data_IF_434312865295
#
_entry.id   IF_434312865295
#
_cell.length_a   1.000
_cell.length_b   1.000
_cell.length_c   1.000
_cell.angle_alpha   90.00
_cell.angle_beta   90.00
_cell.angle_gamma   90.00
#
_symmetry.space_group_name_H-M   'P 1'
#
loop_
_entity.id
_entity.type
_entity.pdbx_description
1 polymer ?
#
# COMPACT_ATOMS: atom_id res chain seq x y z
N UNK A 1 12.49 -9.25 3.85
CA UNK A 1 11.29 -8.73 3.63
C UNK A 1 11.29 -8.15 2.12
N UNK A 2 10.29 -8.19 1.08
CA UNK A 2 10.42 -7.70 -0.26
C UNK A 2 11.79 -7.67 -0.64
N UNK A 3 12.09 -7.07 -1.86
CA UNK A 3 13.28 -7.21 -2.52
C UNK A 3 14.33 -6.31 -1.50
N UNK A 4 15.26 -6.67 -1.59
CA UNK A 4 16.35 -5.78 -0.13
C UNK A 4 16.78 -4.45 -1.29
N UNK A 5 17.18 -4.42 -2.54
CA UNK A 5 17.35 -3.70 -3.33
C UNK A 5 16.32 -2.49 -4.26
N UNK A 6 15.33 -3.53 -4.26
CA UNK A 6 14.22 -2.83 -4.93
C UNK A 6 13.56 -1.37 -4.92
N UNK A 7 14.04 -0.77 -3.75
CA UNK A 7 13.75 0.71 -3.82
C UNK A 7 14.98 1.18 -4.40
N UNK A 8 16.16 0.69 -4.72
CA UNK A 8 16.72 1.62 -5.83
C UNK A 8 16.80 1.34 -7.41
N UNK A 9 16.06 0.26 -7.65
CA UNK A 9 15.40 -0.93 -9.27
C UNK A 9 14.89 0.07 -9.40
N UNK A 10 13.44 0.23 -8.87
CA UNK A 10 12.36 0.77 -8.84
C UNK A 10 12.08 1.52 -8.73
N UNK A 11 11.14 2.91 -9.26
CA UNK A 11 10.62 4.13 -8.86
C UNK A 11 9.72 3.77 -8.25
N UNK A 12 9.18 4.81 -7.16
CA UNK A 12 8.08 5.04 -6.83
C UNK A 12 6.69 5.68 -7.79
N UNK A 13 5.78 4.64 -7.58
CA UNK A 13 4.51 4.68 -8.81
C UNK A 13 3.36 5.02 -8.03
N UNK A 14 2.53 6.48 -7.93
CA UNK A 14 1.31 6.14 -7.81
C UNK A 14 0.12 5.52 -8.50
N UNK A 15 -0.51 4.73 -8.04
CA UNK A 15 -2.09 4.60 -8.72
C UNK A 15 -2.68 5.84 -9.91
N UNK A 16 -3.12 5.42 -10.90
CA UNK A 16 -3.18 6.66 -11.49
C UNK A 16 -4.44 7.19 -11.33
N UNK A 17 -5.28 8.63 -11.72
CA UNK A 17 -6.43 8.65 -11.66
C UNK A 17 -7.23 8.51 -13.03
N UNK A 18 -8.30 8.47 -13.13
CA UNK A 18 -9.28 8.57 -14.12
C UNK A 18 -9.30 9.60 -14.83
N UNK A 19 -9.51 10.02 -16.17
CA UNK A 19 -8.85 10.92 -16.76
C UNK A 19 -10.53 11.74 -16.55
N UNK A 20 -9.49 13.57 -16.32
CA UNK A 20 -10.34 14.67 -15.76
C UNK A 20 -11.33 14.86 -16.07
N UNK A 21 -11.61 14.53 -17.33
CA UNK A 21 -12.61 15.06 -18.52
C UNK A 21 -13.74 14.07 -18.75
N UNK A 22 -13.81 12.59 -17.86
CA UNK A 22 -14.66 11.97 -17.30
C UNK A 22 -15.12 11.84 -16.10
N UNK A 23 -13.90 12.06 -15.16
CA UNK A 23 -14.62 12.15 -14.26
C UNK A 23 -15.12 13.41 -13.50
N UNK A 24 -15.36 14.45 -14.48
CA UNK A 24 -15.90 15.95 -14.05
C UNK A 24 -17.90 15.32 -14.38
N UNK A 25 -18.18 14.53 -14.95
CA UNK A 25 -19.19 13.91 -15.48
C UNK A 25 -20.05 12.91 -14.29
N UNK A 26 -19.26 12.49 -13.47
CA UNK A 26 -19.77 11.69 -12.71
C UNK A 26 -19.24 11.54 -11.25
N UNK A 27 -19.52 10.94 -10.37
CA UNK A 27 -19.38 11.33 -8.85
C UNK A 27 -18.53 9.31 -8.71
N UNK A 28 -18.71 8.69 -9.66
CA UNK A 28 -17.62 7.33 -9.44
C UNK A 28 -16.12 7.66 -8.72
N UNK A 29 -15.86 6.17 -8.41
CA UNK A 29 -14.65 6.88 -7.98
C UNK A 29 -13.40 7.15 -8.93
N UNK A 30 -12.72 8.07 -8.14
CA UNK A 30 -11.16 8.54 -8.75
C UNK A 30 -10.25 7.69 -9.44
N UNK A 31 -10.20 6.95 -8.46
CA UNK A 31 -8.95 5.65 -8.85
C UNK A 31 -9.30 4.46 -10.25
N UNK A 32 -7.77 4.29 -11.13
CA UNK A 32 -7.88 3.07 -11.93
C UNK A 32 -8.32 1.86 -11.24
N UNK A 33 -8.46 0.44 -11.86
CA UNK A 33 -7.93 -0.23 -11.44
C UNK A 33 -7.16 -1.08 -11.08
N UNK A 34 -6.97 -1.51 -9.61
CA UNK A 34 -6.08 -2.28 -9.32
C UNK A 34 -4.71 -3.38 -10.23
N UNK A 35 -3.90 -2.99 -10.83
CA UNK A 35 -3.06 -3.62 -11.56
C UNK A 35 -1.79 -4.08 -10.49
N UNK A 36 -2.15 -5.84 -10.37
CA UNK A 36 -1.34 -6.13 -9.04
C UNK A 36 0.40 -6.45 -9.55
N UNK A 37 0.52 -6.67 -10.76
CA UNK A 37 1.96 -6.32 -11.23
C UNK A 37 2.34 -4.94 -10.71
N UNK A 38 1.94 -4.52 -10.62
CA UNK A 38 2.39 -2.70 -10.23
C UNK A 38 1.97 -2.56 -8.70
N UNK A 39 1.13 -2.91 -8.18
CA UNK A 39 0.98 -3.43 -6.59
C UNK A 39 2.19 -4.01 -6.03
N UNK A 40 2.64 -5.61 -6.78
CA UNK A 40 3.62 -6.45 -6.42
C UNK A 40 5.59 -5.43 -6.54
N UNK A 41 5.68 -5.06 -7.60
CA UNK A 41 6.59 -4.08 -7.70
C UNK A 41 6.48 -3.18 -6.65
N UNK A 42 5.25 -2.24 -6.31
CA UNK A 42 5.84 -1.28 -5.79
C UNK A 42 5.97 -2.40 -4.15
N UNK A 43 5.23 -2.98 -3.45
CA UNK A 43 5.50 -3.58 -2.23
C UNK A 43 7.02 -4.31 -2.36
N UNK A 44 7.50 -4.38 -3.34
CA UNK A 44 8.84 -5.09 -3.52
C UNK A 44 10.19 -3.70 -2.81
N UNK A 45 9.27 -2.77 -2.85
CA UNK A 45 10.42 -1.49 -2.54
C UNK A 45 10.51 -1.41 -1.16
N UNK A 46 9.93 -2.13 0.23
CA UNK A 46 10.15 -2.19 1.40
C UNK A 46 11.78 -2.45 1.68
N UNK A 47 11.96 -2.14 2.07
CA UNK A 47 13.44 -1.64 2.88
C UNK A 47 13.29 -3.04 4.17
N UNK A 48 12.37 -3.37 4.67
CA UNK A 48 12.81 -4.13 5.99
C UNK A 48 13.49 -3.55 7.26
N UNK A 49 13.61 -2.32 7.40
CA UNK A 49 14.42 -1.10 8.03
C UNK A 49 15.03 -1.69 9.43
N UNK A 50 14.52 -2.77 9.88
CA UNK A 50 14.30 -3.12 11.55
C UNK A 50 14.13 -2.47 12.29
N UNK A 51 14.02 -1.33 12.45
CA UNK A 51 13.07 -0.13 13.52
C UNK A 51 11.94 0.70 12.18
N UNK A 52 10.94 0.21 11.94
CA UNK A 52 10.00 0.68 10.63
C UNK A 52 9.36 2.07 11.53
N UNK A 53 10.17 2.73 10.78
CA UNK A 53 8.93 4.31 11.43
C UNK A 53 7.68 4.45 10.98
N UNK A 54 7.44 3.82 10.06
CA UNK A 54 5.81 3.58 9.13
C UNK A 54 4.83 2.82 10.59
N UNK A 55 5.46 2.20 11.38
CA UNK A 55 4.72 1.43 12.53
C UNK A 55 4.92 2.18 13.55
N UNK A 56 5.97 3.24 13.85
CA UNK A 56 5.74 3.94 14.92
C UNK A 56 4.76 4.99 15.04
N UNK A 57 4.98 5.87 16.74
CA UNK A 57 4.31 6.73 16.59
C UNK A 57 4.07 7.88 15.93
N UNK A 58 4.78 8.17 15.06
CA UNK A 58 5.06 8.99 14.12
C UNK A 58 4.34 8.72 12.41
N UNK A 59 3.97 7.63 12.58
CA UNK A 59 3.58 6.35 11.15
C UNK A 59 2.18 6.61 11.45
N UNK A 60 1.94 4.73 11.43
CA UNK A 60 0.49 4.57 11.26
C UNK A 60 0.13 4.91 12.73
N UNK A 61 -1.14 5.48 13.20
CA UNK A 61 -1.97 5.53 14.50
C UNK A 61 -2.10 4.08 15.41
N UNK A 62 -2.63 3.42 14.21
CA UNK A 62 -3.24 1.77 14.67
C UNK A 62 -2.19 0.60 14.79
N UNK A 63 -0.61 1.37 14.73
CA UNK A 63 0.65 0.14 14.50
C UNK A 63 0.29 -0.91 13.75
N UNK A 64 -0.17 -0.42 12.38
CA UNK A 64 -0.10 -1.22 11.16
C UNK A 64 1.29 -2.03 11.04
N UNK A 65 1.28 -3.13 11.19
CA UNK A 65 2.02 -4.22 10.52
C UNK A 65 2.91 -3.82 9.21
N UNK A 66 3.17 -2.96 8.72
CA UNK A 66 3.11 -2.55 7.23
C UNK A 66 4.17 -3.49 6.27
N UNK A 67 5.29 -3.44 6.80
CA UNK A 67 6.20 -4.22 5.91
C UNK A 67 6.01 -5.73 5.74
N UNK A 68 5.09 -6.60 6.60
CA UNK A 68 4.58 -7.87 6.61
C UNK A 68 3.64 -7.78 5.40
N UNK A 69 2.91 -7.09 5.32
CA UNK A 69 1.73 -7.16 4.10
C UNK A 69 2.27 -6.93 2.92
N UNK A 70 3.24 -5.72 2.72
CA UNK A 70 3.71 -5.78 1.88
C UNK A 70 4.86 -6.66 0.89
N UNK A 71 5.72 -7.28 2.13
CA UNK A 71 5.99 -8.47 1.71
C UNK A 71 4.94 -9.83 1.35
N UNK A 72 4.06 -9.70 1.77
CA UNK A 72 2.94 -11.41 1.44
C UNK A 72 2.71 -10.43 -0.31
N UNK A 73 2.03 -9.51 -0.16
CA UNK A 73 1.96 -8.91 -1.40
C UNK A 73 3.23 -8.91 -2.16
N UNK A 74 4.54 -8.83 -2.04
CA UNK A 74 5.13 -9.05 -3.14
C UNK A 74 5.55 -10.64 -3.76
N UNK A 75 5.11 -11.30 -2.81
CA UNK A 75 5.62 -12.80 -3.13
C UNK A 75 3.63 -13.61 -3.35
N UNK A 76 3.18 -12.62 -3.50
CA UNK A 76 1.62 -13.08 -4.36
C UNK A 76 0.60 -13.31 -3.46
N UNK A 77 1.04 -13.20 -2.28
CA UNK A 77 -0.08 -14.00 -1.06
C UNK A 77 -0.85 -12.85 -0.64
N UNK A 78 -1.88 -12.77 -1.18
CA UNK A 78 -3.21 -11.65 -0.86
C UNK A 78 -4.04 -11.71 0.11
N UNK A 79 -4.65 -13.41 0.38
CA UNK A 79 -5.28 -13.56 1.19
C UNK A 79 -4.77 -13.34 2.82
N UNK A 80 -3.31 -14.10 2.86
CA UNK A 80 -2.87 -13.59 3.83
C UNK A 80 -1.93 -12.23 4.09
N UNK A 81 -2.01 -11.16 3.33
CA UNK A 81 -1.55 -9.89 2.99
C UNK A 81 -2.74 -9.47 3.65
N UNK A 82 -3.96 -9.86 3.75
CA UNK A 82 -5.56 -8.93 4.25
C UNK A 82 -5.60 -9.55 5.34
N UNK A 83 -5.06 -10.47 5.74
CA UNK A 83 -5.89 -11.08 7.03
C UNK A 83 -4.57 -10.37 8.06
N UNK A 84 -3.61 -10.61 7.52
CA UNK A 84 -2.57 -9.72 8.73
C UNK A 84 -2.82 -8.22 9.09
N UNK A 85 -3.04 -6.99 7.92
CA UNK A 85 -3.57 -5.90 7.65
C UNK A 85 -4.65 -6.26 8.62
N UNK A 86 -5.86 -6.99 8.35
CA UNK A 86 -6.89 -6.79 9.45
C UNK A 86 -6.52 -6.99 11.00
N UNK A 87 -5.64 -7.23 11.35
CA UNK A 87 -4.74 -7.68 12.94
C UNK A 87 -4.89 -6.00 13.57
N UNK A 88 -5.17 -5.40 12.86
CA UNK A 88 -4.93 -4.14 13.14
C UNK A 88 -6.08 -3.06 13.00
N UNK A 89 -6.52 -3.22 11.56
CA UNK A 89 -7.25 -2.49 10.58
C UNK A 89 -8.63 -3.22 10.38
N UNK A 90 -9.74 -2.52 10.64
CA UNK A 90 -10.99 -3.32 11.13
C UNK A 90 -11.76 -2.83 9.31
N UNK A 91 -10.96 -1.46 9.15
CA UNK A 91 -11.58 -1.37 7.59
C UNK A 91 -10.18 -0.67 6.78
N UNK A 92 -9.22 -1.26 6.02
CA UNK A 92 -8.33 -1.50 5.31
C UNK A 92 -8.82 -0.31 3.99
N UNK A 93 -10.48 -1.06 3.68
CA UNK A 93 -10.59 -0.34 2.16
C UNK A 93 -11.12 1.02 2.24
N UNK A 94 -11.35 1.47 3.35
CA UNK A 94 -12.02 2.62 4.20
C UNK A 94 -10.53 3.84 4.47
N UNK A 95 -9.58 3.62 5.29
CA UNK A 95 -9.00 4.18 5.82
C UNK A 95 -7.39 4.08 4.85
N UNK A 96 -7.31 2.98 3.46
CA UNK A 96 -6.43 3.25 2.47
C UNK A 96 -6.95 4.32 1.39
N UNK A 97 -7.95 4.74 1.65
CA UNK A 97 -8.76 6.10 0.76
C UNK A 97 -8.68 7.33 1.41
N UNK A 98 -8.82 7.39 2.99
CA UNK A 98 -9.30 8.73 3.50
C UNK A 98 -8.03 9.22 4.02
N UNK A 99 -7.03 8.09 4.72
CA UNK A 99 -6.10 8.36 5.84
C UNK A 99 -5.43 9.19 4.92
N UNK A 100 -4.67 10.48 5.65
CA UNK A 100 -3.68 11.98 4.91
C UNK A 100 -2.36 10.93 4.75
N UNK A 101 -2.16 9.07 5.04
CA UNK A 101 -1.15 8.36 5.09
C UNK A 101 0.15 9.37 5.36
N UNK A 102 -0.19 9.46 6.85
CA UNK A 102 1.66 9.81 7.52
C UNK A 102 2.57 8.42 7.53
N UNK A 103 2.09 7.25 7.19
CA UNK A 103 3.31 6.44 7.27
C UNK A 103 3.91 5.92 5.83
#
# INVERSE_FOLDING_TARGET
MGKPTGFKEFERKTVPYRDPIERANDFLEIYTDHDTEHLKTQGARCMDCGVPFCQSATGCPIDNLIPEWNDLVYNDRWQDALNRLHKTNNFPEFTGRTCPTPC
#
